data_IF_696374032326
#
_entry.id   IF_696374032326
#
_cell.length_a   1.000
_cell.length_b   1.000
_cell.length_c   1.000
_cell.angle_alpha   90.00
_cell.angle_beta   90.00
_cell.angle_gamma   90.00
#
_symmetry.space_group_name_H-M   'P 1'
#
loop_
_entity.id
_entity.type
_entity.pdbx_description
1 polymer ?
#
# COMPACT_ATOMS: atom_id res chain seq x y z
N UNK A 1 4.37 -25.09 32.55
CA UNK A 1 5.17 -24.04 33.10
C UNK A 1 5.30 -22.81 32.05
N UNK A 2 4.80 -21.42 31.82
CA UNK A 2 4.84 -20.60 30.79
C UNK A 2 6.24 -20.16 31.32
N UNK A 3 7.54 -20.31 30.84
CA UNK A 3 8.91 -19.55 30.70
C UNK A 3 8.10 -18.15 30.46
N UNK A 4 7.87 -17.07 31.09
CA UNK A 4 8.23 -15.46 30.76
C UNK A 4 9.23 -15.17 29.74
N UNK A 5 9.33 -15.31 28.53
CA UNK A 5 10.18 -14.79 28.24
C UNK A 5 10.70 -13.22 28.63
N UNK A 6 11.36 -12.89 29.68
CA UNK A 6 11.19 -11.43 30.09
C UNK A 6 12.62 -11.02 29.23
N UNK A 7 12.44 -10.18 28.11
CA UNK A 7 13.00 -9.30 27.16
C UNK A 7 13.78 -8.63 27.98
N UNK A 8 14.85 -8.42 27.73
CA UNK A 8 15.93 -7.72 28.22
C UNK A 8 15.63 -6.16 27.94
N UNK A 9 16.43 -4.68 28.53
CA UNK A 9 15.88 -3.90 28.18
C UNK A 9 16.19 -3.15 26.96
N UNK A 10 17.16 -3.67 26.02
CA UNK A 10 16.92 -3.05 24.90
C UNK A 10 16.42 -3.87 23.86
N UNK A 11 16.15 -5.11 23.84
CA UNK A 11 15.22 -6.27 23.37
C UNK A 11 13.48 -5.28 23.18
N UNK A 12 13.06 -5.12 24.50
CA UNK A 12 12.13 -4.26 24.64
C UNK A 12 12.42 -2.66 23.97
N UNK A 13 12.88 -2.10 24.05
CA UNK A 13 12.67 -0.52 23.34
C UNK A 13 12.92 -1.36 21.76
N UNK A 14 13.43 -2.23 21.19
CA UNK A 14 13.65 -2.74 20.09
C UNK A 14 11.86 -3.23 19.62
N UNK A 15 11.26 -3.88 20.65
CA UNK A 15 10.17 -3.97 20.23
C UNK A 15 8.82 -2.98 20.40
N UNK A 16 9.11 -1.98 21.25
CA UNK A 16 8.18 -0.87 20.80
C UNK A 16 8.78 0.40 19.83
N UNK A 17 9.84 0.14 18.90
CA UNK A 17 10.23 0.76 17.60
C UNK A 17 9.00 0.04 16.59
N UNK A 18 9.09 -1.39 16.42
CA UNK A 18 8.21 -1.96 15.62
C UNK A 18 6.97 -1.80 15.82
N UNK A 19 6.43 -2.21 17.22
CA UNK A 19 4.89 -1.80 17.46
C UNK A 19 4.62 -0.19 17.35
N UNK A 20 5.88 0.73 17.37
CA UNK A 20 5.31 2.23 17.11
C UNK A 20 5.31 2.04 15.39
N UNK A 21 5.89 1.66 14.68
CA UNK A 21 5.55 1.36 13.26
C UNK A 21 4.21 0.65 12.82
N UNK A 22 3.89 -0.27 13.59
CA UNK A 22 2.52 -0.78 13.61
C UNK A 22 1.35 -0.32 13.73
N UNK A 23 1.68 0.49 14.89
CA UNK A 23 0.49 1.94 15.35
C UNK A 23 0.28 2.93 14.07
N UNK A 24 1.47 3.52 14.07
CA UNK A 24 1.45 4.46 12.51
C UNK A 24 0.66 3.66 11.29
N UNK A 25 0.64 2.81 10.87
CA UNK A 25 -0.05 2.31 9.91
C UNK A 25 -1.64 2.27 10.61
N UNK A 26 -1.92 1.52 11.83
CA UNK A 26 -3.39 1.22 11.95
C UNK A 26 -3.96 2.78 11.97
N UNK A 27 -2.98 3.57 12.64
CA UNK A 27 -3.49 4.74 13.34
C UNK A 27 -3.84 5.54 11.48
N UNK A 28 -3.25 5.53 10.71
CA UNK A 28 -3.14 6.39 9.66
C UNK A 28 -4.61 5.64 8.82
N UNK A 29 -4.79 4.09 8.76
CA UNK A 29 -5.62 3.84 8.40
C UNK A 29 -7.58 4.26 9.25
N UNK A 30 -7.30 4.49 10.14
CA UNK A 30 -8.29 4.90 11.33
C UNK A 30 -8.74 6.13 10.69
N UNK A 31 -7.46 7.12 10.51
CA UNK A 31 -7.80 8.25 10.15
C UNK A 31 -8.40 8.57 8.76
N UNK A 32 -8.00 7.81 7.60
CA UNK A 32 -8.85 7.77 6.82
C UNK A 32 -10.36 7.08 6.39
N UNK A 33 -10.32 6.03 7.42
CA UNK A 33 -11.68 5.56 7.58
C UNK A 33 -12.50 6.47 8.32
N UNK A 34 -12.22 7.04 8.97
CA UNK A 34 -12.87 8.52 9.77
C UNK A 34 -13.43 9.68 8.72
N UNK A 35 -12.28 10.16 7.90
CA UNK A 35 -12.22 11.10 7.35
C UNK A 35 -13.65 10.76 6.09
N UNK A 36 -13.26 9.34 5.15
CA UNK A 36 -14.59 8.66 4.44
C UNK A 36 -15.88 9.13 5.25
N UNK A 37 -15.98 8.44 6.33
CA UNK A 37 -17.22 8.40 7.26
C UNK A 37 -17.81 9.61 7.39
N UNK A 38 -17.17 11.09 7.71
CA UNK A 38 -17.57 12.04 7.92
C UNK A 38 -17.89 13.35 6.57
N UNK A 39 -16.85 12.47 5.60
CA UNK A 39 -16.73 13.76 4.77
C UNK A 39 -17.15 13.42 3.08
N UNK A 40 -16.97 11.77 3.18
CA UNK A 40 -17.14 10.83 1.89
C UNK A 40 -15.77 10.55 1.06
N UNK A 41 -16.42 9.45 0.37
CA UNK A 41 -14.71 8.99 -0.05
C UNK A 41 -14.16 9.68 -1.09
N UNK A 42 -14.14 11.02 -2.19
CA UNK A 42 -13.49 12.00 -2.81
C UNK A 42 -12.69 12.60 -1.96
N UNK A 43 -13.40 13.25 -1.04
CA UNK A 43 -12.63 14.32 0.28
C UNK A 43 -11.43 13.24 1.05
N UNK A 44 -12.01 12.03 1.43
CA UNK A 44 -10.93 11.22 1.84
C UNK A 44 -10.05 11.06 0.95
N UNK A 45 -9.72 10.55 0.11
CA UNK A 45 -8.38 10.33 -1.73
C UNK A 45 -7.49 11.85 -1.47
N UNK A 46 -8.69 12.86 -1.52
CA UNK A 46 -8.13 13.90 -1.58
C UNK A 46 -7.07 14.49 -0.04
N UNK A 47 -7.69 13.90 0.75
CA UNK A 47 -7.10 14.49 2.37
C UNK A 47 -5.87 13.41 2.76
N UNK A 48 -6.12 12.22 2.10
CA UNK A 48 -5.00 11.44 2.21
C UNK A 48 -3.93 11.68 1.10
N UNK A 49 -3.95 12.10 -0.12
CA UNK A 49 -2.62 11.99 -0.54
C UNK A 49 -2.01 13.59 0.06
N UNK A 50 -2.84 14.35 0.12
CA UNK A 50 -2.17 16.31 1.08
C UNK A 50 -1.26 15.56 2.47
N UNK A 51 -2.68 14.76 3.14
CA UNK A 51 -1.26 14.13 4.45
C UNK A 51 -0.13 13.70 3.77
N UNK A 52 -0.37 12.45 3.03
CA UNK A 52 1.25 11.98 2.54
C UNK A 52 1.98 12.46 2.29
N UNK A 53 1.92 13.74 1.22
CA UNK A 53 2.98 14.44 0.83
C UNK A 53 3.48 15.46 1.88
N UNK A 54 2.84 15.64 3.22
CA UNK A 54 3.28 16.38 4.36
C UNK A 54 3.93 15.75 5.19
N UNK A 55 3.11 14.75 5.55
CA UNK A 55 3.82 13.63 6.66
C UNK A 55 4.91 12.74 6.67
N UNK A 56 4.68 11.75 5.31
CA UNK A 56 5.75 10.86 4.87
C UNK A 56 7.07 11.66 4.62
N UNK A 57 7.84 13.29 4.06
CA UNK A 57 9.00 13.64 4.66
C UNK A 57 9.41 14.08 6.40
N UNK A 58 8.41 14.27 6.70
CA UNK A 58 8.76 14.65 8.07
C UNK A 58 8.69 13.49 8.81
N UNK A 59 8.45 12.14 8.75
CA UNK A 59 8.81 10.93 9.19
C UNK A 59 9.99 10.23 8.60
N UNK A 60 10.57 10.36 7.42
CA UNK A 60 11.49 9.75 6.38
C UNK A 60 12.71 10.75 6.83
N UNK A 61 12.57 11.85 7.08
CA UNK A 61 13.79 12.82 7.65
C UNK A 61 14.40 12.46 9.20
N UNK A 62 13.49 12.33 9.82
CA UNK A 62 13.37 12.08 11.12
C UNK A 62 14.16 10.78 11.05
N UNK A 63 13.57 9.76 10.90
CA UNK A 63 14.30 8.43 10.82
C UNK A 63 15.85 8.52 10.13
N UNK A 64 15.79 8.83 8.99
CA UNK A 64 16.87 9.13 8.14
C UNK A 64 18.18 9.98 9.38
N UNK A 65 18.20 10.53 9.61
CA UNK A 65 18.87 11.58 10.89
C UNK A 65 19.11 10.31 11.90
N UNK A 66 18.57 9.81 12.72
CA UNK A 66 18.64 8.38 14.09
C UNK A 66 19.58 7.45 12.94
N UNK A 67 18.86 6.81 11.98
CA UNK A 67 19.21 5.51 11.08
C UNK A 67 20.54 5.76 10.32
N UNK A 68 20.85 6.78 9.90
CA UNK A 68 22.09 7.43 8.91
C UNK A 68 22.03 7.46 7.41
N UNK A 69 20.64 7.54 7.28
CA UNK A 69 20.54 7.53 6.29
C UNK A 69 19.74 9.13 5.22
N UNK A 70 20.39 9.68 4.01
CA UNK A 70 20.15 11.20 3.70
C UNK A 70 18.48 10.59 2.79
N UNK A 71 17.91 12.13 3.16
CA UNK A 71 16.55 11.67 2.12
C UNK A 71 16.61 12.94 1.62
N UNK A 72 15.55 13.10 0.01
CA UNK A 72 15.65 14.38 -0.81
C UNK A 72 14.67 14.75 -0.12
N UNK A 73 14.09 16.06 -0.49
CA UNK A 73 12.80 17.15 -0.13
C UNK A 73 11.66 16.09 0.29
N UNK A 74 11.30 15.30 -0.75
CA UNK A 74 10.21 14.77 -0.53
C UNK A 74 10.10 13.62 -0.01
N UNK A 75 11.33 13.55 1.14
CA UNK A 75 11.57 12.67 1.72
C UNK A 75 12.13 10.98 1.51
N UNK A 76 12.12 11.28 0.33
CA UNK A 76 12.65 9.82 -0.67
C UNK A 76 14.35 9.34 -0.35
N UNK A 77 14.95 7.91 0.12
CA UNK A 77 16.14 8.14 0.81
C UNK A 77 16.84 8.43 -0.65
N UNK A 78 17.68 8.33 -0.55
CA UNK A 78 18.69 8.88 -1.85
C UNK A 78 19.54 7.61 -1.77
N UNK A 79 19.44 6.55 -1.08
CA UNK A 79 19.97 4.98 -1.43
C UNK A 79 19.46 4.77 -2.49
N UNK A 80 17.87 4.74 -2.08
CA UNK A 80 17.00 4.26 -3.37
C UNK A 80 17.24 4.95 -4.78
N UNK A 81 17.42 6.06 -5.00
CA UNK A 81 17.81 7.09 -6.16
C UNK A 81 19.25 6.41 -6.97
N UNK A 82 20.20 5.85 -6.03
CA UNK A 82 21.43 5.31 -6.57
C UNK A 82 21.40 3.75 -6.79
N UNK A 83 20.10 3.59 -6.66
CA UNK A 83 20.10 1.60 -7.09
C UNK A 83 19.52 1.65 -8.48
N UNK A 84 20.41 0.31 -9.33
CA UNK A 84 19.95 0.11 -10.42
C UNK A 84 18.60 -0.03 -10.62
N UNK A 85 18.38 0.24 -11.53
CA UNK A 85 16.42 0.20 -12.41
C UNK A 85 16.42 -1.47 -11.92
N UNK A 86 17.27 -2.22 -11.88
CA UNK A 86 16.91 -3.66 -12.17
C UNK A 86 16.22 -3.81 -10.68
N UNK A 87 17.33 -3.03 -9.60
CA UNK A 87 17.35 -3.14 -8.26
C UNK A 87 16.23 -2.75 -7.43
N UNK A 88 15.74 -1.70 -8.26
CA UNK A 88 14.44 -0.61 -7.64
C UNK A 88 12.78 -2.04 -8.14
N UNK A 89 13.02 -2.57 -9.51
CA UNK A 89 11.59 -3.46 -9.51
C UNK A 89 11.93 -4.52 -8.81
N UNK A 90 13.33 -5.23 -8.43
CA UNK A 90 13.35 -6.06 -7.23
C UNK A 90 12.32 -5.66 -5.84
N UNK A 91 13.36 -4.43 -5.37
CA UNK A 91 12.39 -3.92 -4.11
C UNK A 91 10.87 -3.47 -4.18
N UNK A 92 10.69 -3.89 -5.48
CA UNK A 92 9.18 -2.91 -5.72
C UNK A 92 8.49 -4.23 -5.76
N UNK A 93 9.29 -5.36 -6.20
CA UNK A 93 8.24 -6.83 -6.60
C UNK A 93 8.22 -7.16 -5.13
N UNK A 94 9.42 -7.05 -4.18
CA UNK A 94 9.28 -7.41 -2.72
C UNK A 94 8.24 -6.94 -1.73
N UNK A 95 8.12 -5.53 -1.79
CA UNK A 95 7.23 -4.49 -1.72
C UNK A 95 5.56 -5.34 -1.65
N UNK A 96 5.20 -5.42 -3.19
CA UNK A 96 4.15 -6.06 -3.71
C UNK A 96 3.54 -6.99 -3.14
N UNK A 97 4.71 -7.70 -3.36
CA UNK A 97 4.11 -9.61 -2.50
C UNK A 97 3.94 -9.37 -0.95
N UNK A 98 4.51 -8.25 -0.10
CA UNK A 98 4.63 -7.93 1.34
C UNK A 98 2.70 -7.27 1.22
N UNK A 99 2.65 -6.64 0.53
CA UNK A 99 1.05 -6.03 0.36
C UNK A 99 0.00 -7.31 -0.07
N UNK A 100 0.31 -7.60 -0.75
CA UNK A 100 -0.50 -9.43 -0.88
C UNK A 100 -0.65 -10.22 0.08
N UNK A 101 0.63 -10.90 0.99
CA UNK A 101 1.12 -11.59 1.56
C UNK A 101 0.03 -10.98 2.98
N UNK A 102 0.23 -9.39 3.45
CA UNK A 102 -0.87 -9.17 4.46
C UNK A 102 -2.01 -9.28 4.04
N UNK A 103 -2.56 -9.01 2.67
CA UNK A 103 -4.09 -9.34 2.74
C UNK A 103 -4.35 -10.69 3.30
N UNK A 104 -3.68 -11.58 2.85
CA UNK A 104 -4.13 -13.22 2.64
C UNK A 104 -3.83 -13.51 4.49
N UNK A 105 -2.81 -12.66 4.93
CA UNK A 105 -2.86 -13.27 6.53
C UNK A 105 -3.84 -12.67 7.22
N UNK A 106 -4.67 -11.80 6.91
CA UNK A 106 -5.82 -10.94 7.48
C UNK A 106 -7.33 -11.90 7.08
N UNK A 107 -7.16 -12.49 5.83
CA UNK A 107 -8.29 -13.06 5.36
C UNK A 107 -7.93 -14.57 5.81
N UNK A 108 -6.84 -15.48 6.34
CA UNK A 108 -6.65 -16.62 6.31
C UNK A 108 -7.03 -16.46 8.59
N UNK A 109 -6.41 -15.20 8.96
CA UNK A 109 -7.12 -14.96 10.41
C UNK A 109 -8.54 -14.70 10.74
N UNK A 110 -9.29 -14.11 10.03
CA UNK A 110 -10.55 -14.23 9.90
C UNK A 110 -11.16 -15.77 10.27
N UNK A 111 -10.84 -16.11 8.72
CA UNK A 111 -11.42 -17.47 8.52
C UNK A 111 -11.19 -18.56 9.63
N UNK A 112 -10.27 -18.64 9.54
CA UNK A 112 -9.45 -20.00 10.96
C UNK A 112 -10.39 -18.77 12.66
N UNK A 113 -10.59 -17.59 12.98
CA UNK A 113 -11.75 -17.68 14.03
C UNK A 113 -12.61 -17.40 13.90
N UNK A 114 -13.65 -17.10 12.81
CA UNK A 114 -14.72 -16.83 12.88
C UNK A 114 -15.38 -18.29 11.11
N UNK A 115 -15.48 -17.64 10.05
CA UNK A 115 -15.19 -18.67 8.71
C UNK A 115 -15.03 -18.18 7.34
N UNK A 116 -15.12 -19.12 6.33
CA UNK A 116 -14.96 -18.55 5.38
C UNK A 116 -15.66 -17.27 4.45
N UNK A 117 -16.95 -17.73 5.27
CA UNK A 117 -18.49 -16.58 4.28
C UNK A 117 -17.60 -15.45 5.32
N UNK A 118 -17.43 -15.10 6.01
CA UNK A 118 -17.26 -14.14 7.20
C UNK A 118 -16.10 -12.85 6.57
N UNK A 119 -14.42 -14.34 6.01
CA UNK A 119 -13.92 -13.75 5.42
C UNK A 119 -13.62 -13.36 4.19
N UNK A 120 -14.82 -13.94 3.43
CA UNK A 120 -14.29 -13.28 2.06
C UNK A 120 -15.70 -12.03 1.93
N UNK A 121 -16.55 -11.83 2.87
CA UNK A 121 -17.44 -10.56 3.00
C UNK A 121 -16.32 -9.36 3.66
N UNK A 122 -15.66 -9.79 4.53
CA UNK A 122 -14.62 -9.21 4.65
C UNK A 122 -13.63 -8.08 3.67
N UNK A 123 -13.07 -9.34 3.01
CA UNK A 123 -12.05 -8.93 2.05
C UNK A 123 -12.48 -8.26 0.89
N UNK A 124 -13.97 -8.94 0.10
CA UNK A 124 -14.97 -7.79 -0.56
C UNK A 124 -15.04 -6.74 -0.12
N UNK A 125 -15.31 -6.29 1.20
CA UNK A 125 -15.64 -4.44 1.46
C UNK A 125 -14.51 -4.19 1.52
N UNK A 126 -13.13 -4.90 1.81
CA UNK A 126 -11.89 -3.99 1.51
C UNK A 126 -11.48 -3.76 0.51
N UNK A 127 -11.75 -4.73 -0.35
CA UNK A 127 -11.15 -4.70 -2.07
C UNK A 127 -12.14 -3.23 -2.59
N UNK A 128 -13.28 -3.30 -2.16
CA UNK A 128 -14.02 -2.07 -2.94
C UNK A 128 -13.87 -1.08 -2.51
N UNK A 129 -13.17 -0.62 -1.27
CA UNK A 129 -12.60 0.53 -0.45
C UNK A 129 -11.36 0.74 -1.27
N UNK A 130 -10.41 -0.18 -1.45
CA UNK A 130 -9.07 0.21 -1.60
C UNK A 130 -9.21 -0.05 -3.33
N UNK A 131 -9.77 -0.89 -4.06
CA UNK A 131 -9.66 -0.54 -5.60
C UNK A 131 -9.71 0.84 -5.81
N UNK A 132 -10.79 2.01 -5.44
CA UNK A 132 -11.11 3.22 -5.92
C UNK A 132 -9.33 4.15 -5.58
N UNK A 133 -9.22 3.98 -4.17
CA UNK A 133 -8.11 4.40 -3.51
C UNK A 133 -6.73 4.27 -4.61
N UNK A 134 -6.38 2.71 -4.46
CA UNK A 134 -5.24 2.79 -5.92
C UNK A 134 -5.75 3.34 -7.30
N UNK A 135 -6.98 3.03 -7.55
CA UNK A 135 -6.98 3.72 -8.44
C UNK A 135 -6.80 5.82 -8.98
N UNK A 136 -7.65 6.13 -7.80
CA UNK A 136 -7.01 7.14 -7.69
C UNK A 136 -5.20 7.85 -7.54
N UNK A 137 -4.65 6.93 -6.87
CA UNK A 137 -3.20 6.99 -6.49
C UNK A 137 -2.29 7.09 -8.17
N UNK A 138 -2.70 5.68 -8.76
CA UNK A 138 -2.27 5.38 -9.72
C UNK A 138 -2.22 6.51 -11.17
N UNK A 139 -3.84 7.24 -11.32
CA UNK A 139 -4.12 8.55 -12.42
C UNK A 139 -3.23 8.94 -11.72
N UNK A 140 -2.85 10.05 -10.64
CA UNK A 140 -2.86 10.96 -9.53
C UNK A 140 -0.82 10.82 -10.78
N UNK A 141 -0.25 9.77 -10.28
CA UNK A 141 1.20 9.09 -10.05
C UNK A 141 1.81 9.01 -11.91
N UNK A 142 0.66 8.77 -12.44
CA UNK A 142 1.44 8.49 -14.28
C UNK A 142 0.44 9.39 -14.70
N UNK A 143 -0.08 10.54 -14.49
CA UNK A 143 -0.40 11.71 -15.04
C UNK A 143 -1.93 11.18 -15.87
N UNK A 144 -2.81 9.87 -15.90
CA UNK A 144 -3.74 9.65 -16.14
C UNK A 144 -4.90 10.99 -16.54
N UNK A 145 -5.41 10.92 -17.89
CA UNK A 145 -6.05 12.03 -18.12
C UNK A 145 -7.65 11.05 -17.25
N UNK A 146 -8.83 12.06 -17.19
CA UNK A 146 -9.84 11.99 -16.08
C UNK A 146 -10.91 11.08 -17.13
N UNK A 147 -10.97 11.42 -18.75
CA UNK A 147 -11.59 10.66 -19.73
C UNK A 147 -10.60 9.83 -20.37
N UNK A 148 -9.65 9.05 -19.88
CA UNK A 148 -8.58 8.04 -20.86
C UNK A 148 -8.99 6.88 -21.83
N UNK A 149 -10.65 6.84 -21.22
CA UNK A 149 -10.96 5.31 -22.00
C UNK A 149 -10.00 3.82 -22.06
N UNK A 150 -10.21 3.23 -22.53
CA UNK A 150 -9.62 2.16 -22.55
C UNK A 150 -7.90 1.70 -22.47
N UNK A 151 -7.14 2.73 -23.32
CA UNK A 151 -5.90 2.88 -22.98
C UNK A 151 -5.58 3.20 -22.01
N UNK A 152 -6.26 3.94 -21.31
CA UNK A 152 -5.95 4.69 -19.62
C UNK A 152 -5.91 3.71 -18.78
N UNK A 153 -7.29 2.50 -18.46
CA UNK A 153 -7.41 1.30 -18.10
C UNK A 153 -5.97 0.28 -18.23
N UNK A 154 -5.96 0.08 -19.42
CA UNK A 154 -4.87 -0.92 -19.69
C UNK A 154 -3.61 -0.09 -19.10
N UNK A 155 -2.92 1.03 -18.85
CA UNK A 155 -2.36 1.77 -18.41
C UNK A 155 -2.05 1.56 -16.63
N UNK A 156 -3.34 2.05 -16.07
CA UNK A 156 -3.67 1.78 -15.00
C UNK A 156 -3.41 0.14 -14.25
N UNK A 157 -3.66 -0.54 -15.07
CA UNK A 157 -4.09 -2.17 -14.44
C UNK A 157 -2.44 -2.77 -14.61
N UNK A 158 -1.67 -1.70 -15.35
CA UNK A 158 -0.24 -2.17 -15.38
C UNK A 158 0.41 -1.73 -14.42
N UNK A 159 0.03 -0.65 -13.43
CA UNK A 159 0.76 -0.10 -12.54
C UNK A 159 0.52 -0.29 -11.61
N UNK A 160 -0.91 -1.06 -11.26
CA UNK A 160 -1.31 -2.16 -9.71
C UNK A 160 -0.24 -2.64 -9.48
N UNK A 161 0.05 -2.59 -7.84
CA UNK A 161 1.02 -3.76 -6.96
C UNK A 161 0.81 -5.22 -7.42
N UNK A 162 -0.24 -5.36 -7.71
CA UNK A 162 -1.01 -6.76 -8.61
C UNK A 162 -0.11 -7.20 -9.66
N UNK A 163 -0.31 -6.31 -10.75
CA UNK A 163 0.98 -6.37 -11.30
C UNK A 163 2.08 -6.98 -11.88
N UNK A 164 3.15 -6.09 -10.54
CA UNK A 164 4.15 -6.93 -10.27
C UNK A 164 4.35 -8.66 -9.55
N UNK A 165 3.40 -9.28 -9.73
CA UNK A 165 2.98 -10.22 -8.72
C UNK A 165 2.71 -11.11 -10.20
N UNK A 166 1.91 -10.82 -10.24
CA UNK A 166 0.69 -12.27 -11.53
C UNK A 166 1.16 -11.35 -13.07
N UNK A 167 1.34 -12.37 -13.80
CA UNK A 167 1.31 -12.24 -15.46
C UNK A 167 -0.12 -11.82 -15.67
N UNK A 168 -0.01 -10.65 -16.53
CA UNK A 168 -1.47 -9.92 -17.10
C UNK A 168 -1.34 -9.86 -18.67
N UNK A 169 -2.11 -10.06 -19.38
CA UNK A 169 -2.58 -10.26 -20.37
C UNK A 169 -3.35 -9.27 -20.75
N UNK A 170 -3.29 -8.73 -21.95
CA UNK A 170 -3.85 -7.73 -22.84
C UNK A 170 -4.20 -7.81 -24.03
N UNK A 171 -5.70 -8.36 -24.69
CA UNK A 171 -6.16 -7.99 -26.09
C UNK A 171 -7.44 -7.29 -26.13
N UNK A 172 -7.14 -6.41 -27.34
CA UNK A 172 -7.86 -5.61 -27.95
C UNK A 172 -8.35 -5.99 -29.36
N UNK A 173 -9.71 -7.24 -29.46
CA UNK A 173 -10.44 -7.48 -30.37
C UNK A 173 -10.78 -6.53 -31.09
N UNK A 174 -11.12 -5.52 -30.77
CA UNK A 174 -11.64 -4.49 -31.50
C UNK A 174 -11.82 -2.91 -30.36
N UNK A 175 -11.67 -1.71 -30.98
CA UNK A 175 -11.31 -0.94 -30.57
C UNK A 175 -11.84 0.12 -29.33
N UNK A 176 -13.01 -0.93 -29.09
CA UNK A 176 -13.66 -0.69 -27.66
C UNK A 176 -14.02 -1.62 -27.07
N UNK A 177 -12.94 -2.51 -26.90
CA UNK A 177 -13.32 -3.93 -26.03
C UNK A 177 -11.97 -4.24 -26.02
N UNK A 178 -11.61 -4.19 -24.30
CA UNK A 178 -10.37 -4.62 -23.56
C UNK A 178 -10.53 -6.01 -23.10
N UNK A 179 -10.03 -6.84 -23.26
CA UNK A 179 -9.63 -8.19 -22.50
C UNK A 179 -8.54 -8.23 -21.38
N UNK A 180 -9.05 -8.56 -20.54
CA UNK A 180 -7.87 -8.80 -19.19
C UNK A 180 -8.02 -9.88 -18.66
N UNK A 181 -6.67 -10.58 -18.84
CA UNK A 181 -6.45 -11.63 -18.30
C UNK A 181 -5.26 -12.16 -16.86
N UNK A 182 -5.45 -12.52 -15.87
CA UNK A 182 -4.67 -12.91 -15.28
C UNK A 182 -3.97 -13.90 -14.53
#
# INVERSE_FOLDING_TARGET
MNKKNTLNRKERIVSQIIDGLRLTFLHYGLWFKEVEYQLGLQSAMELEEQTWQTAFPIMMKRLGKLLGFEVDPKGVPKQLLEKSEKDLQEILTAVSINWLAADGVWFQSVEKTFDMFTAKRCTDICWSRFSPLEAFHIKSLIGLPENGGLDALEKALNHRLYSRINKHIFEHPSGDTLIYRM
#
